data_IF_750408384682
#
_entry.id   IF_750408384682
#
_cell.length_a   1.000
_cell.length_b   1.000
_cell.length_c   1.000
_cell.angle_alpha   90.00
_cell.angle_beta   90.00
_cell.angle_gamma   90.00
#
_symmetry.space_group_name_H-M   'P 1'
#
loop_
_entity.id
_entity.type
_entity.pdbx_description
1 polymer ?
#
# COMPACT_ATOMS: atom_id res chain seq x y z
N UNK A 1 22.20 6.69 14.27
CA UNK A 1 22.73 5.48 13.54
C UNK A 1 21.74 4.18 13.33
N UNK A 2 20.48 4.76 14.00
CA UNK A 2 19.43 3.31 14.27
C UNK A 2 18.82 3.33 12.86
N UNK A 3 18.57 4.35 11.80
CA UNK A 3 18.03 3.86 10.93
C UNK A 3 18.77 3.07 9.61
N UNK A 4 19.60 3.31 9.72
CA UNK A 4 20.40 2.30 8.56
C UNK A 4 20.42 0.29 8.88
N UNK A 5 20.77 0.43 10.08
CA UNK A 5 20.79 -0.68 11.12
C UNK A 5 18.78 -0.95 11.23
N UNK A 6 17.64 -0.41 11.53
CA UNK A 6 16.73 -0.82 11.62
C UNK A 6 16.28 -1.11 9.91
N UNK A 7 16.61 -0.34 9.06
CA UNK A 7 16.11 -0.73 7.35
C UNK A 7 17.14 -2.51 7.26
N UNK A 8 18.06 -2.34 7.31
CA UNK A 8 19.35 -3.52 7.23
C UNK A 8 18.28 -4.50 7.91
N UNK A 9 18.13 -4.14 9.01
CA UNK A 9 17.14 -5.43 9.79
C UNK A 9 15.88 -6.11 9.58
N UNK A 10 14.78 -4.98 9.21
CA UNK A 10 13.79 -5.41 8.43
C UNK A 10 13.99 -5.77 7.14
N UNK A 11 15.39 -5.83 6.05
CA UNK A 11 14.78 -6.09 4.91
C UNK A 11 15.65 -7.61 4.81
N UNK A 12 16.60 -7.86 6.17
CA UNK A 12 16.92 -9.52 6.19
C UNK A 12 15.95 -10.24 6.91
N UNK A 13 15.00 -9.90 7.54
CA UNK A 13 13.90 -10.43 7.99
C UNK A 13 12.76 -10.90 6.49
N UNK A 14 12.58 -9.86 5.98
CA UNK A 14 12.32 -10.21 4.82
C UNK A 14 12.76 -11.18 3.85
N UNK A 15 13.70 -10.84 3.62
CA UNK A 15 14.33 -11.76 2.66
C UNK A 15 14.48 -13.49 3.26
N UNK A 16 14.78 -13.47 4.57
CA UNK A 16 14.48 -14.72 5.27
C UNK A 16 13.47 -15.62 5.04
N UNK A 17 12.39 -14.62 4.82
CA UNK A 17 11.12 -15.27 5.43
C UNK A 17 11.18 -15.90 4.03
N UNK A 18 11.54 -14.99 2.34
CA UNK A 18 11.60 -15.60 1.52
C UNK A 18 11.94 -16.89 1.14
N UNK A 19 13.14 -17.15 1.47
CA UNK A 19 14.44 -17.65 1.34
C UNK A 19 13.56 -19.15 2.13
N UNK A 20 12.89 -19.17 2.92
CA UNK A 20 12.04 -20.34 3.49
C UNK A 20 10.87 -20.40 2.69
N UNK A 21 10.95 -20.10 1.46
CA UNK A 21 9.98 -20.77 0.39
C UNK A 21 8.71 -20.03 0.58
N UNK A 22 8.36 -18.55 1.20
CA UNK A 22 7.63 -18.08 1.28
C UNK A 22 7.41 -16.77 -0.22
N UNK A 23 6.12 -17.39 -0.79
CA UNK A 23 5.86 -16.28 -1.64
C UNK A 23 6.01 -14.58 -1.53
N UNK A 24 6.54 -13.99 -2.56
CA UNK A 24 6.70 -12.37 -1.67
C UNK A 24 5.85 -11.02 -1.41
N UNK A 25 4.65 -11.73 -2.32
CA UNK A 25 3.39 -11.04 -1.44
C UNK A 25 3.09 -11.31 -0.13
N UNK A 26 3.51 -12.68 0.23
CA UNK A 26 3.10 -13.12 1.82
C UNK A 26 4.00 -12.71 2.35
N UNK A 27 5.17 -12.37 2.28
CA UNK A 27 5.95 -12.06 3.54
C UNK A 27 6.63 -10.76 3.16
N UNK A 28 5.39 -9.72 2.53
CA UNK A 28 5.15 -8.13 2.94
C UNK A 28 4.53 -7.87 4.14
N UNK A 29 3.46 -8.68 4.44
CA UNK A 29 2.84 -8.45 5.26
C UNK A 29 3.20 -8.49 6.92
N UNK A 30 3.82 -9.60 7.20
CA UNK A 30 5.29 -9.88 8.72
C UNK A 30 6.19 -9.04 8.48
N UNK A 31 6.53 -8.82 7.49
CA UNK A 31 7.52 -7.43 7.49
C UNK A 31 7.11 -6.33 7.53
N UNK A 32 6.33 -5.86 8.05
CA UNK A 32 5.27 -4.34 7.93
C UNK A 32 4.97 -4.73 9.52
N UNK A 33 4.80 -5.72 10.05
CA UNK A 33 4.55 -6.10 11.45
C UNK A 33 5.69 -5.82 12.06
N UNK A 34 6.84 -6.31 11.62
CA UNK A 34 7.95 -6.06 12.31
C UNK A 34 8.70 -5.24 11.97
N UNK A 35 8.50 -4.17 11.27
CA UNK A 35 9.24 -2.88 11.20
C UNK A 35 8.46 -2.19 12.02
N UNK A 36 7.10 -2.26 12.10
CA UNK A 36 6.50 -1.69 13.48
C UNK A 36 6.68 -2.52 14.61
N UNK A 37 6.63 -3.34 15.15
CA UNK A 37 7.42 -4.12 16.40
C UNK A 37 8.64 -3.45 16.53
N UNK A 38 9.40 -3.54 15.83
CA UNK A 38 11.28 -3.35 15.95
C UNK A 38 11.27 -1.70 16.20
N UNK A 39 10.28 -0.33 15.45
CA UNK A 39 10.23 0.95 15.95
C UNK A 39 9.66 1.21 16.97
N UNK A 40 8.34 -0.10 17.52
CA UNK A 40 8.03 0.26 18.62
C UNK A 40 9.44 -0.05 19.96
N UNK A 41 9.66 -0.76 20.22
CA UNK A 41 11.01 -1.25 20.60
C UNK A 41 12.35 -0.66 20.84
N UNK A 42 12.42 0.37 19.73
CA UNK A 42 13.40 1.54 19.45
C UNK A 42 12.63 2.49 20.65
N UNK A 43 11.74 2.91 20.08
CA UNK A 43 11.32 3.94 21.24
C UNK A 43 11.12 3.92 22.53
N UNK A 44 10.83 2.46 23.00
CA UNK A 44 10.98 2.22 24.19
C UNK A 44 12.49 1.99 24.91
N UNK A 45 13.14 1.88 23.94
CA UNK A 45 14.52 1.66 25.18
C UNK A 45 15.61 2.50 24.17
N UNK A 46 15.32 4.07 23.68
CA UNK A 46 16.18 4.64 23.28
C UNK A 46 15.72 5.96 23.02
N UNK A 47 14.31 6.68 24.08
CA UNK A 47 13.57 7.58 23.70
C UNK A 47 13.99 8.53 23.36
N UNK A 48 14.14 9.81 22.60
CA UNK A 48 14.70 10.86 22.70
C UNK A 48 14.38 11.93 23.72
N UNK A 49 13.27 11.88 23.70
CA UNK A 49 12.64 12.78 25.30
C UNK A 49 11.60 11.92 25.83
N UNK A 50 11.38 11.38 27.13
CA UNK A 50 10.65 10.98 28.44
C UNK A 50 9.63 10.91 28.47
N UNK A 51 9.61 12.62 28.33
CA UNK A 51 7.54 13.25 28.07
C UNK A 51 7.08 13.25 27.01
N UNK A 52 7.68 12.65 25.79
CA UNK A 52 7.23 12.41 24.49
C UNK A 52 6.58 10.85 24.69
N UNK A 53 6.58 9.85 25.82
CA UNK A 53 5.98 8.84 25.69
C UNK A 53 4.50 8.69 25.61
N UNK A 54 4.25 8.23 24.68
CA UNK A 54 2.70 7.31 24.74
C UNK A 54 1.88 7.51 26.01
N UNK A 55 1.04 7.52 26.26
CA UNK A 55 0.14 6.93 27.40
C UNK A 55 -1.20 6.56 26.77
N UNK A 56 -1.77 5.66 27.66
CA UNK A 56 -2.81 4.58 26.71
C UNK A 56 -4.10 5.47 25.78
N UNK A 57 -4.08 6.56 26.09
CA UNK A 57 -5.12 7.06 25.25
C UNK A 57 -4.71 7.33 24.27
N UNK A 58 -3.19 7.80 23.90
CA UNK A 58 -2.30 8.11 22.31
C UNK A 58 -2.67 6.85 21.79
N UNK A 59 -1.90 5.82 22.66
CA UNK A 59 -2.33 4.63 21.72
C UNK A 59 -3.87 4.19 21.20
N UNK A 60 -4.98 4.31 22.13
CA UNK A 60 -5.83 4.86 21.39
C UNK A 60 -6.39 5.04 20.46
N UNK A 61 -6.28 6.95 20.66
CA UNK A 61 -6.56 7.35 19.41
C UNK A 61 -5.83 7.27 18.31
N UNK A 62 -4.65 6.78 18.27
CA UNK A 62 -3.78 7.04 16.99
C UNK A 62 -3.97 5.26 16.74
N UNK A 63 -4.15 4.37 17.41
CA UNK A 63 -5.10 2.93 16.53
C UNK A 63 -5.95 2.69 16.09
N UNK A 64 -6.97 4.03 16.58
CA UNK A 64 -8.43 3.91 15.68
C UNK A 64 -7.98 4.89 14.21
N UNK A 65 -7.11 5.96 14.69
CA UNK A 65 -6.71 6.68 13.47
C UNK A 65 -5.93 5.81 12.30
N UNK A 66 -5.13 4.84 12.68
CA UNK A 66 -3.96 4.16 12.16
C UNK A 66 -5.19 2.50 11.12
N UNK A 67 -6.55 2.50 12.24
CA UNK A 67 -7.54 1.64 11.35
C UNK A 67 -8.16 2.39 10.97
N UNK A 68 -8.47 3.30 10.78
CA UNK A 68 -9.60 4.59 9.53
C UNK A 68 -8.55 5.03 8.65
N UNK A 69 -7.58 5.51 8.83
CA UNK A 69 -6.49 5.54 7.89
C UNK A 69 -6.44 4.08 6.46
N UNK A 70 -6.24 3.36 6.87
CA UNK A 70 -5.67 2.59 6.52
C UNK A 70 -6.99 1.43 5.38
N UNK A 71 -8.36 2.18 6.36
CA UNK A 71 -9.91 1.47 5.35
C UNK A 71 -9.78 2.36 4.38
N UNK A 72 -9.54 3.82 4.72
CA UNK A 72 -9.89 4.97 3.76
C UNK A 72 -8.62 5.27 2.36
N UNK A 73 -7.79 5.07 2.93
CA UNK A 73 -6.22 4.76 1.71
C UNK A 73 -6.54 3.64 0.93
N UNK A 74 -6.99 2.54 1.37
CA UNK A 74 -7.32 1.18 0.49
C UNK A 74 -8.69 1.35 0.38
N UNK A 75 -9.79 1.99 0.63
CA UNK A 75 -11.16 2.29 -0.54
C UNK A 75 -10.53 3.48 -1.73
N UNK A 76 -9.50 4.69 -1.27
CA UNK A 76 -9.15 5.15 -2.59
C UNK A 76 -8.27 4.49 -3.32
N UNK A 77 -7.58 3.49 -3.10
CA UNK A 77 -6.43 2.37 -3.76
C UNK A 77 -8.06 1.27 -4.82
N UNK A 78 -8.80 1.36 -4.13
CA UNK A 78 -9.76 0.36 -4.74
C UNK A 78 -10.44 1.29 -6.11
N UNK A 79 -10.53 2.66 -5.54
CA UNK A 79 -11.50 3.50 -6.73
C UNK A 79 -10.44 3.79 -7.53
N UNK A 80 -9.04 3.97 -7.45
CA UNK A 80 -7.78 4.29 -8.61
C UNK A 80 -7.77 2.79 -9.38
N UNK A 81 -8.37 1.52 -8.85
CA UNK A 81 -8.19 0.41 -9.70
C UNK A 81 -8.93 0.76 -10.16
N UNK A 82 -10.21 0.61 -10.08
CA UNK A 82 -11.59 0.39 -10.66
C UNK A 82 -11.53 1.55 -11.99
N UNK A 83 -11.14 2.88 -11.73
CA UNK A 83 -10.79 4.14 -12.46
C UNK A 83 -9.27 3.20 -13.93
N UNK A 84 -8.77 2.22 -13.08
CA UNK A 84 -7.79 1.50 -14.32
C UNK A 84 -8.62 0.77 -15.32
N UNK A 85 -9.33 -0.07 -14.87
CA UNK A 85 -10.07 -1.15 -15.55
C UNK A 85 -11.10 -0.44 -16.47
N UNK A 86 -11.43 0.90 -16.78
CA UNK A 86 -12.00 1.61 -17.86
C UNK A 86 -10.55 2.28 -18.45
N UNK A 87 -9.68 3.28 -18.00
CA UNK A 87 -9.15 3.91 -18.17
C UNK A 87 -7.49 3.41 -18.61
N UNK A 88 -7.12 2.29 -18.02
CA UNK A 88 -5.94 1.97 -18.02
C UNK A 88 -5.36 1.71 -19.67
N UNK A 89 -4.25 1.90 -20.88
CA UNK A 89 -4.09 1.71 -21.76
C UNK A 89 -3.90 -0.17 -21.93
N UNK A 90 -4.38 -0.76 -22.90
CA UNK A 90 -3.53 -2.31 -23.03
C UNK A 90 -2.50 -2.06 -23.45
N UNK A 91 -1.41 -1.73 -22.37
CA UNK A 91 0.14 -1.94 -22.73
C UNK A 91 0.71 -3.16 -22.02
N UNK A 92 1.10 -4.35 -22.44
CA UNK A 92 1.92 -5.19 -21.74
C UNK A 92 3.46 -4.40 -21.88
N UNK A 93 4.22 -4.58 -20.92
CA UNK A 93 5.23 -4.31 -20.57
C UNK A 93 6.04 -5.35 -19.98
N UNK A 94 6.72 -6.27 -21.02
CA UNK A 94 7.29 -8.02 -21.01
C UNK A 94 9.03 -7.77 -20.72
N UNK A 95 9.50 -6.52 -21.36
CA UNK A 95 10.72 -6.27 -21.06
C UNK A 95 11.01 -6.55 -19.50
N UNK A 96 11.75 -7.06 -18.71
CA UNK A 96 12.83 -6.43 -17.97
C UNK A 96 13.08 -4.98 -17.44
N UNK A 97 13.90 -4.38 -18.27
CA UNK A 97 14.61 -3.16 -17.97
C UNK A 97 13.20 -2.01 -18.66
N UNK A 98 12.67 -2.08 -19.39
CA UNK A 98 11.55 -1.28 -19.84
C UNK A 98 10.63 -1.28 -18.76
N UNK A 99 10.35 -2.57 -17.69
CA UNK A 99 9.63 -2.93 -16.88
C UNK A 99 9.96 -2.14 -15.48
N UNK A 100 11.66 -2.43 -15.73
CA UNK A 100 11.80 -1.23 -14.71
C UNK A 100 12.39 0.22 -14.27
N UNK A 101 12.00 0.46 -15.77
CA UNK A 101 12.38 1.57 -16.05
C UNK A 101 11.03 2.53 -15.45
N UNK A 102 9.50 1.91 -15.99
CA UNK A 102 8.61 2.29 -16.00
C UNK A 102 8.16 2.43 -14.44
N UNK A 103 8.52 1.06 -13.76
CA UNK A 103 8.31 1.18 -12.28
C UNK A 103 9.07 2.35 -11.70
N UNK A 104 10.53 3.00 -11.85
CA UNK A 104 10.99 3.80 -11.55
C UNK A 104 10.38 5.52 -11.87
N UNK A 105 10.00 5.75 -12.98
CA UNK A 105 9.16 6.33 -13.38
C UNK A 105 7.51 6.87 -12.90
N UNK A 106 7.16 5.28 -12.09
CA UNK A 106 5.79 5.32 -11.85
C UNK A 106 5.96 5.77 -10.31
N UNK A 107 7.20 5.39 -9.70
CA UNK A 107 7.47 5.99 -8.34
C UNK A 107 7.51 7.69 -8.34
N UNK A 108 8.50 8.01 -9.52
CA UNK A 108 9.07 9.15 -9.10
C UNK A 108 8.02 10.40 -8.98
N UNK A 109 6.74 9.81 -10.25
CA UNK A 109 5.76 10.43 -10.87
C UNK A 109 4.38 10.54 -9.70
N UNK A 110 4.29 9.54 -8.65
CA UNK A 110 3.73 9.24 -7.56
C UNK A 110 4.07 10.31 -6.28
N UNK A 111 5.52 10.22 -6.66
CA UNK A 111 5.96 10.64 -5.43
C UNK A 111 6.11 12.28 -5.64
N UNK A 112 6.28 12.76 -7.01
CA UNK A 112 6.22 14.24 -7.22
C UNK A 112 4.19 14.76 -6.61
N UNK A 113 3.40 14.09 -7.50
CA UNK A 113 2.57 14.08 -7.25
C UNK A 113 2.21 14.37 -5.13
N UNK A 114 2.63 13.29 -4.62
CA UNK A 114 2.27 13.16 -3.47
C UNK A 114 2.99 14.39 -2.71
N UNK A 115 4.13 14.86 -2.88
CA UNK A 115 4.70 15.99 -2.45
C UNK A 115 4.30 17.33 -2.78
N UNK A 116 3.21 17.64 -4.15
CA UNK A 116 2.81 18.47 -4.62
C UNK A 116 1.52 18.73 -3.95
N UNK A 117 1.06 17.60 -3.70
CA UNK A 117 -0.80 17.66 -2.85
C UNK A 117 -0.45 17.80 -1.16
N UNK A 118 0.69 17.50 -0.69
CA UNK A 118 1.24 17.88 0.66
C UNK A 118 1.59 19.27 0.72
N UNK A 119 2.33 20.12 -0.58
CA UNK A 119 2.98 21.16 -0.31
C UNK A 119 1.51 21.62 -0.52
N UNK A 120 0.16 21.36 -1.97
CA UNK A 120 -0.74 22.52 -1.56
C UNK A 120 -1.79 22.64 -0.29
N UNK A 121 -1.46 21.40 0.74
CA UNK A 121 -1.96 21.57 1.98
C UNK A 121 -1.38 22.55 2.71
N UNK A 122 -0.22 22.64 2.90
CA UNK A 122 0.89 23.68 3.46
C UNK A 122 0.59 25.31 2.82
N UNK A 123 0.05 25.62 1.89
CA UNK A 123 -0.02 26.88 1.12
C UNK A 123 -1.25 27.27 1.03
N UNK A 124 -2.34 26.49 0.91
CA UNK A 124 -3.85 27.44 1.12
C UNK A 124 -4.47 26.86 2.11
N UNK A 125 -5.31 28.12 2.90
CA UNK A 125 -6.05 28.26 3.54
C UNK A 125 -7.15 27.22 3.82
N UNK A 126 -7.26 26.71 2.88
CA UNK A 126 -8.78 25.91 2.82
C UNK A 126 -8.24 24.27 2.51
N UNK A 127 -7.00 23.88 2.18
CA UNK A 127 -6.43 22.56 2.07
C UNK A 127 -6.23 22.60 3.14
N UNK A 128 -5.24 23.42 4.46
CA UNK A 128 -4.45 23.55 5.39
C UNK A 128 -6.14 23.13 6.88
N UNK A 129 -7.09 23.23 6.61
CA UNK A 129 -8.60 22.92 6.95
C UNK A 129 -8.43 20.99 7.70
N UNK A 130 -7.95 20.71 6.22
CA UNK A 130 -7.71 19.17 6.55
C UNK A 130 -6.22 18.40 7.25
N UNK A 131 -5.31 19.08 6.02
CA UNK A 131 -4.10 18.76 6.23
C UNK A 131 -3.25 19.41 7.71
N UNK A 132 -3.59 20.76 8.31
CA UNK A 132 -3.51 21.09 9.56
C UNK A 132 -3.82 19.97 10.61
N UNK A 133 -4.78 18.62 10.68
CA UNK A 133 -5.25 17.80 11.45
C UNK A 133 -3.39 17.31 11.64
N UNK A 134 -2.72 16.71 10.85
CA UNK A 134 -1.35 16.25 10.26
C UNK A 134 -0.60 16.54 11.11
N UNK A 135 -0.74 18.36 11.56
CA UNK A 135 0.39 19.07 12.74
C UNK A 135 -0.05 19.33 14.07
N UNK A 136 -1.02 18.71 14.37
CA UNK A 136 -1.85 18.68 15.45
C UNK A 136 -0.84 17.77 17.10
N UNK A 137 -0.57 17.01 16.31
CA UNK A 137 0.41 16.19 17.30
C UNK A 137 1.25 17.00 17.90
N UNK A 138 1.15 17.07 19.47
CA UNK A 138 2.55 17.46 20.01
C UNK A 138 3.94 16.81 20.38
N UNK A 139 3.79 15.53 20.35
CA UNK A 139 4.62 14.18 21.28
C UNK A 139 4.72 13.43 19.10
N UNK A 140 6.30 13.66 19.38
CA UNK A 140 6.99 12.58 18.42
C UNK A 140 7.03 11.20 18.93
N UNK A 141 6.46 10.39 18.56
CA UNK A 141 6.66 9.07 18.42
C UNK A 141 5.64 7.81 17.55
N UNK A 142 6.18 6.91 17.20
CA UNK A 142 6.05 6.28 15.99
C UNK A 142 4.41 6.10 15.53
N UNK A 143 3.54 6.76 16.19
CA UNK A 143 1.99 6.58 15.99
C UNK A 143 2.12 8.03 15.16
N UNK A 144 2.41 9.24 15.99
CA UNK A 144 2.11 10.13 15.77
C UNK A 144 1.64 10.69 14.13
N UNK A 145 2.05 10.35 13.34
CA UNK A 145 2.11 10.69 12.09
C UNK A 145 0.88 10.22 11.49
N UNK A 146 0.03 9.26 12.06
CA UNK A 146 -1.12 8.90 11.54
C UNK A 146 -2.50 9.36 12.10
N UNK A 147 -2.36 10.91 12.71
CA UNK A 147 -3.50 11.57 12.66
C UNK A 147 -3.82 12.64 11.86
N UNK A 148 -4.13 11.85 10.65
CA UNK A 148 -4.62 12.65 9.57
C UNK A 148 -5.79 12.77 9.24
N UNK A 149 -6.32 13.42 8.26
CA UNK A 149 -7.50 14.08 8.08
C UNK A 149 -8.32 12.86 7.31
N UNK A 150 -9.42 12.25 7.00
CA UNK A 150 -9.63 11.20 6.14
C UNK A 150 -9.84 11.80 4.45
N UNK A 151 -10.20 13.09 4.38
CA UNK A 151 -10.84 13.36 3.31
C UNK A 151 -9.00 14.06 2.42
N UNK A 152 -7.95 14.14 3.28
CA UNK A 152 -6.74 14.54 3.00
C UNK A 152 -6.22 13.24 2.61
N UNK A 153 -6.20 12.05 3.39
CA UNK A 153 -5.39 10.73 2.63
C UNK A 153 -6.66 10.09 1.48
N UNK A 154 -7.48 10.22 1.29
CA UNK A 154 -8.41 9.85 0.04
C UNK A 154 -8.37 10.45 -1.03
N UNK A 155 -8.26 11.74 -0.90
CA UNK A 155 -7.95 12.60 -2.37
C UNK A 155 -6.17 12.48 -2.29
N UNK A 156 -5.52 12.35 -1.63
CA UNK A 156 -3.75 12.31 -1.89
C UNK A 156 -3.89 11.01 -2.32
N UNK A 157 -4.80 9.50 -2.16
CA UNK A 157 -4.48 8.06 -2.97
C UNK A 157 -5.05 8.52 -4.58
N UNK A 158 -6.03 9.48 -4.80
CA UNK A 158 -6.64 9.59 -6.22
C UNK A 158 -5.88 10.22 -7.17
N UNK A 159 -4.86 11.72 -6.02
CA UNK A 159 -4.24 12.32 -6.78
C UNK A 159 -2.66 11.80 -7.25
N UNK A 160 -2.42 10.98 -6.51
CA UNK A 160 -1.74 9.72 -7.00
C UNK A 160 -1.53 8.59 -7.47
N UNK A 161 -2.52 8.12 -7.62
CA UNK A 161 -3.22 7.17 -8.17
C UNK A 161 -3.61 7.22 -10.10
N UNK A 162 -4.47 8.13 -9.85
CA UNK A 162 -5.42 8.24 -11.03
C UNK A 162 -4.64 8.72 -12.27
N UNK A 163 -3.20 9.61 -11.88
CA UNK A 163 -2.45 10.32 -13.26
C UNK A 163 -1.80 8.85 -13.27
N UNK A 164 -1.27 8.27 -12.90
CA UNK A 164 -0.68 6.94 -12.92
C UNK A 164 -0.92 5.88 -13.81
N UNK A 165 -2.56 5.76 -13.58
CA UNK A 165 -3.71 4.84 -14.18
C UNK A 165 -3.48 5.56 -16.05
N UNK A 166 -3.68 6.65 -15.48
CA UNK A 166 -3.85 7.74 -17.22
C UNK A 166 -2.51 7.39 -18.37
N UNK A 167 -1.34 7.71 -17.29
CA UNK A 167 0.16 7.04 -18.00
C UNK A 167 0.38 5.98 -18.50
N UNK A 168 -0.34 4.80 -18.29
CA UNK A 168 -0.23 3.23 -18.31
C UNK A 168 0.21 2.80 -17.56
N UNK A 169 0.67 3.28 -16.49
CA UNK A 169 1.10 2.83 -14.85
C UNK A 169 0.04 1.88 -14.52
N UNK A 170 -0.71 0.96 -14.97
CA UNK A 170 -1.94 0.05 -13.84
C UNK A 170 -1.47 -1.63 -14.10
N UNK A 171 -1.48 -2.43 -13.11
CA UNK A 171 -1.11 -3.60 -12.70
C UNK A 171 -2.87 -4.47 -13.61
N UNK A 172 -3.70 -3.98 -13.52
CA UNK A 172 -5.24 -4.76 -13.52
C UNK A 172 -5.21 -5.10 -14.76
N UNK A 173 -5.06 -4.14 -15.97
CA UNK A 173 -5.03 -4.86 -17.04
C UNK A 173 -4.15 -5.48 -17.76
N UNK A 174 -2.82 -5.26 -17.24
CA UNK A 174 -1.74 -6.96 -16.94
C UNK A 174 -1.92 -8.32 -16.89
N UNK A 175 -2.98 -8.39 -15.77
CA UNK A 175 -3.00 -9.84 -15.04
C UNK A 175 -4.42 -10.49 -15.95
N UNK A 176 -4.74 -9.67 -17.07
CA UNK A 176 -6.29 -10.15 -17.81
C UNK A 176 -5.68 -11.51 -19.07
N UNK A 177 -4.10 -11.01 -19.10
CA UNK A 177 -4.00 -11.99 -20.35
C UNK A 177 -2.82 -12.81 -19.56
N UNK A 178 -2.31 -13.21 -18.37
CA UNK A 178 -1.60 -14.39 -17.81
C UNK A 178 -2.67 -15.29 -18.15
N UNK A 179 -3.27 -15.90 -18.62
CA UNK A 179 -3.84 -16.83 -18.32
C UNK A 179 -3.10 -17.84 -19.48
N UNK A 180 -2.16 -17.39 -20.10
CA UNK A 180 -1.42 -18.18 -21.43
C UNK A 180 -0.31 -18.83 -20.73
N UNK A 181 0.12 -18.76 -19.36
CA UNK A 181 1.56 -18.83 -19.05
C UNK A 181 1.28 -20.41 -18.20
N UNK A 182 0.00 -20.78 -18.23
CA UNK A 182 -0.11 -22.39 -17.69
C UNK A 182 -1.06 -23.01 -18.40
N UNK A 183 -0.36 -24.18 -19.73
CA UNK A 183 -1.13 -24.78 -20.48
C UNK A 183 -1.85 -26.15 -19.32
N UNK A 184 -2.87 -25.45 -19.23
CA UNK A 184 -3.45 -26.99 -18.24
C UNK A 184 -4.75 -26.68 -17.38
N UNK A 185 -4.90 -25.42 -17.57
CA UNK A 185 -6.77 -24.71 -16.52
C UNK A 185 -7.61 -24.37 -17.44
N UNK A 186 -8.02 -24.51 -17.84
CA UNK A 186 -9.10 -24.86 -18.39
C UNK A 186 -10.74 -24.60 -17.52
N UNK A 187 -10.77 -23.70 -17.15
CA UNK A 187 -11.89 -22.84 -16.47
C UNK A 187 -12.83 -22.14 -17.43
N UNK A 188 -13.87 -23.61 -17.83
CA UNK A 188 -14.99 -22.81 -18.98
C UNK A 188 -16.20 -21.41 -17.78
N UNK A 189 -16.10 -20.97 -19.03
CA UNK A 189 -17.26 -19.67 -18.54
C UNK A 189 -18.54 -20.10 -18.51
N UNK A 190 -19.50 -19.60 -17.76
CA UNK A 190 -20.65 -20.69 -16.71
C UNK A 190 -22.17 -19.70 -17.60
N UNK A 191 -21.52 -20.09 -18.93
CA UNK A 191 -22.52 -20.58 -20.04
C UNK A 191 -23.12 -21.82 -20.62
N UNK A 192 -23.14 -22.98 -19.89
CA UNK A 192 -23.87 -24.21 -20.46
C UNK A 192 -23.44 -25.53 -19.51
N UNK A 193 -24.11 -25.96 -18.69
CA UNK A 193 -24.14 -26.65 -17.95
C UNK A 193 -25.31 -28.01 -18.76
N UNK A 194 -24.74 -28.56 -19.26
CA UNK A 194 -25.83 -30.21 -19.56
C UNK A 194 -25.92 -30.80 -17.79
N UNK A 195 -27.26 -31.52 -17.82
CA UNK A 195 -27.67 -31.68 -16.76
C UNK A 195 -27.53 -33.35 -16.39
N UNK A 196 -26.14 -33.87 -16.81
CA UNK A 196 -25.93 -35.20 -17.07
C UNK A 196 -24.67 -35.63 -16.19
N UNK A 197 -23.69 -34.95 -15.44
CA UNK A 197 -23.06 -35.76 -14.97
C UNK A 197 -23.09 -35.54 -12.88
N UNK A 198 -24.20 -36.25 -12.45
CA UNK A 198 -24.46 -37.20 -11.52
C UNK A 198 -24.27 -38.43 -11.72
N UNK A 199 -23.03 -39.22 -11.46
CA UNK A 199 -22.69 -40.97 -11.57
C UNK A 199 -21.28 -41.10 -11.45
N UNK A 200 -20.91 -41.52 -9.94
CA UNK A 200 -19.72 -42.40 -10.13
C UNK A 200 -18.72 -42.20 -9.35
N UNK A 201 -18.79 -42.03 -8.03
CA UNK A 201 -17.39 -42.47 -7.16
C UNK A 201 -17.80 -43.19 -6.08
N UNK A 202 -18.34 -44.56 -5.75
CA UNK A 202 -18.39 -45.56 -4.40
C UNK A 202 -18.19 -46.92 -4.67
N UNK A 203 -16.66 -46.90 -4.92
CA UNK A 203 -15.87 -47.86 -4.31
C UNK A 203 -14.24 -47.78 -4.42
#
# INVERSE_FOLDING_TARGET
MAYPATLGIALAFVYGLHLSGMALESVLFPGFFFSLAMMALLEIALPFRNDWKPGWRDWAVNGAYFMLNGAIDNFGKIVVAAVAVYLAPAAEVTDPLALAGSALLALLIGDLLGYGWHRLGHTSSLLWRFHGIHHVPTKLYMFMNNTVHFLDLFIGSLVSGIPLVVFGFSAEKKQLHCRCLFPGFTASSPTSMPMSAWAGWVT
#
